data_IF_108510001748
#
_entry.id   IF_108510001748
#
_cell.length_a   1.000
_cell.length_b   1.000
_cell.length_c   1.000
_cell.angle_alpha   90.00
_cell.angle_beta   90.00
_cell.angle_gamma   90.00
#
_symmetry.space_group_name_H-M   'P 1'
#
loop_
_entity.id
_entity.type
_entity.pdbx_description
1 polymer ?
#
# COMPACT_ATOMS: atom_id res chain seq x y z
N UNK A 1 -17.27 -6.26 7.71
CA UNK A 1 -17.02 -4.82 6.34
C UNK A 1 -16.57 -4.18 6.41
N UNK A 2 -15.14 -4.34 6.04
CA UNK A 2 -13.71 -3.47 6.25
C UNK A 2 -13.91 -2.39 5.58
N UNK A 3 -14.00 -1.62 6.34
CA UNK A 3 -14.09 0.21 5.94
C UNK A 3 -12.78 0.57 5.08
N UNK A 4 -12.80 -0.05 3.93
CA UNK A 4 -11.79 0.53 2.90
C UNK A 4 -12.07 2.18 2.70
N UNK A 5 -11.68 3.29 3.09
CA UNK A 5 -11.72 4.63 2.94
C UNK A 5 -10.58 5.03 1.42
N UNK A 6 -11.47 4.95 0.42
CA UNK A 6 -10.80 5.78 -0.96
C UNK A 6 -10.66 7.27 -0.47
N UNK A 7 -9.57 7.12 0.38
CA UNK A 7 -9.41 8.72 0.40
C UNK A 7 -8.80 9.67 -0.51
N UNK A 8 -9.15 10.72 -0.87
CA UNK A 8 -8.52 11.65 -1.81
C UNK A 8 -6.97 11.61 -1.14
N UNK A 9 -6.12 11.01 -1.59
CA UNK A 9 -4.67 11.17 -1.26
C UNK A 9 -4.32 11.99 -2.02
N UNK A 10 -3.26 12.84 -1.32
CA UNK A 10 -2.07 13.36 -2.55
C UNK A 10 -1.64 12.51 -3.43
N UNK A 11 -1.02 12.80 -4.18
CA UNK A 11 -0.17 11.79 -5.31
C UNK A 11 1.53 11.46 -4.36
N UNK A 12 0.98 10.34 -3.70
CA UNK A 12 2.41 10.23 -2.63
C UNK A 12 3.09 9.06 -3.88
N UNK A 13 4.60 9.23 -3.67
CA UNK A 13 5.05 7.98 -4.41
C UNK A 13 5.49 6.76 -3.45
N UNK A 14 6.36 5.90 -4.53
CA UNK A 14 7.27 4.81 -2.84
C UNK A 14 8.31 5.58 -2.16
N UNK A 15 8.62 6.85 -2.66
CA UNK A 15 9.93 6.96 -1.92
C UNK A 15 9.62 7.92 -0.55
N UNK A 16 7.97 8.90 -0.97
CA UNK A 16 7.21 9.35 0.18
C UNK A 16 7.20 8.16 1.18
N UNK A 17 6.62 7.56 0.88
CA UNK A 17 5.80 6.23 1.58
C UNK A 17 7.23 5.89 2.39
N UNK A 18 8.56 5.47 1.90
CA UNK A 18 9.36 4.94 2.49
C UNK A 18 10.12 6.18 3.73
N UNK A 19 10.20 7.10 3.21
CA UNK A 19 10.56 7.97 4.24
C UNK A 19 9.88 8.39 5.28
N UNK A 20 8.44 8.07 5.19
CA UNK A 20 7.34 8.39 6.12
C UNK A 20 7.03 7.19 6.97
N UNK A 21 7.41 6.15 6.38
CA UNK A 21 7.14 4.56 7.08
C UNK A 21 8.27 4.03 7.47
N UNK A 22 9.47 3.82 6.70
CA UNK A 22 10.70 3.30 6.33
C UNK A 22 10.49 2.06 5.95
N UNK A 23 10.55 1.17 5.71
CA UNK A 23 10.44 -0.21 5.06
C UNK A 23 9.45 -0.74 5.58
N UNK A 24 8.48 -1.74 4.68
CA UNK A 24 7.82 -2.14 4.63
C UNK A 24 8.19 -3.58 5.16
N UNK A 25 7.23 -4.21 6.09
CA UNK A 25 7.17 -5.86 6.64
C UNK A 25 7.45 -6.84 4.95
N UNK A 26 6.61 -6.59 4.14
CA UNK A 26 6.41 -7.45 3.20
C UNK A 26 6.28 -6.29 1.89
N UNK A 27 7.12 -6.87 0.76
CA UNK A 27 6.49 -6.37 -0.73
C UNK A 27 5.39 -7.35 -1.63
N UNK A 28 4.55 -7.36 -1.76
CA UNK A 28 3.72 -8.41 -2.98
C UNK A 28 3.74 -7.79 -4.54
N UNK A 29 4.87 -8.39 -4.97
CA UNK A 29 4.69 -7.36 -6.68
C UNK A 29 3.83 -8.51 -7.46
N UNK A 30 2.25 -8.02 -7.40
CA UNK A 30 1.26 -9.26 -7.98
C UNK A 30 1.49 -8.43 -9.90
N UNK A 31 1.11 -9.45 -10.77
CA UNK A 31 0.55 -8.88 -12.02
C UNK A 31 -1.19 -9.18 -11.60
N UNK A 32 -1.66 -8.18 -11.60
CA UNK A 32 -3.25 -8.49 -11.26
C UNK A 32 -3.75 -9.23 -12.12
N UNK A 33 -4.57 -10.66 -11.77
CA UNK A 33 -5.14 -11.40 -12.82
C UNK A 33 -6.49 -10.73 -14.11
N UNK A 34 -6.13 -9.63 -13.81
CA UNK A 34 -7.88 -8.88 -14.68
C UNK A 34 -6.96 -7.75 -15.11
N UNK A 35 -6.21 -8.22 -16.37
CA UNK A 35 -6.00 -7.03 -17.64
C UNK A 35 -4.76 -6.42 -17.58
N UNK A 36 -3.62 -6.47 -17.17
CA UNK A 36 -2.04 -6.13 -17.26
C UNK A 36 -2.39 -4.54 -16.57
N UNK A 37 -1.79 -4.50 -15.75
CA UNK A 37 -0.78 -3.35 -14.75
C UNK A 37 0.26 -4.10 -13.63
N UNK A 38 1.02 -3.94 -13.63
CA UNK A 38 1.89 -4.13 -12.87
C UNK A 38 1.57 -2.83 -11.26
N UNK A 39 1.24 -4.18 -10.23
CA UNK A 39 0.48 -3.37 -8.83
C UNK A 39 1.70 -4.08 -7.72
N UNK A 40 2.50 -3.19 -7.09
CA UNK A 40 2.97 -3.38 -6.35
C UNK A 40 2.57 -3.10 -4.88
N UNK A 41 2.37 -4.07 -3.93
CA UNK A 41 1.62 -4.10 -2.65
C UNK A 41 2.46 -4.13 -1.27
N UNK A 42 2.79 -2.85 -0.51
CA UNK A 42 3.66 -2.98 0.53
C UNK A 42 2.56 -3.16 1.69
N UNK A 43 3.30 -3.87 2.85
CA UNK A 43 2.40 -4.43 4.22
C UNK A 43 3.01 -3.90 5.29
N UNK A 44 2.52 -3.26 5.79
CA UNK A 44 3.24 -2.82 6.97
C UNK A 44 2.59 -3.00 8.07
N UNK A 45 3.51 -4.17 9.40
CA UNK A 45 2.85 -4.87 10.50
C UNK A 45 3.10 -3.63 11.45
N UNK A 46 1.86 -3.32 12.53
CA UNK A 46 2.09 -2.76 13.97
C UNK A 46 2.15 -3.73 14.82
N UNK A 47 2.96 -4.27 15.28
CA UNK A 47 2.80 -5.23 16.48
C UNK A 47 2.32 -4.65 17.80
N UNK A 48 2.30 -3.28 17.60
CA UNK A 48 1.62 -3.04 18.98
C UNK A 48 0.40 -2.69 19.09
N UNK A 49 -0.73 -2.83 18.08
CA UNK A 49 -1.89 -2.52 17.50
C UNK A 49 -2.45 -3.63 16.92
N UNK A 50 -1.99 -4.30 16.51
CA UNK A 50 -1.61 -5.84 16.13
C UNK A 50 -2.80 -5.18 14.35
N UNK A 51 -1.92 -4.50 14.01
CA UNK A 51 -3.02 -3.83 12.81
C UNK A 51 -1.99 -3.86 11.43
N UNK A 52 -2.47 -4.08 10.47
CA UNK A 52 -1.71 -4.35 9.11
C UNK A 52 -2.45 -3.33 8.15
N UNK A 53 -1.52 -2.55 7.53
CA UNK A 53 -1.67 -1.65 6.37
C UNK A 53 -1.08 -1.82 5.25
N UNK A 54 -2.06 -1.63 4.66
CA UNK A 54 -1.46 -2.18 2.81
C UNK A 54 -1.83 -1.29 2.32
N UNK A 55 -0.31 -0.98 1.12
CA UNK A 55 -0.30 0.10 0.38
C UNK A 55 -0.13 -0.27 -0.84
N UNK A 56 -1.14 0.28 -2.01
CA UNK A 56 -0.54 -0.33 -3.09
C UNK A 56 -0.58 0.97 -4.09
N UNK A 57 1.07 0.75 -5.00
CA UNK A 57 1.17 0.99 -5.52
C UNK A 57 1.28 1.24 -7.24
N UNK A 58 0.99 1.55 -8.09
CA UNK A 58 0.89 1.93 -9.69
C UNK A 58 1.96 3.01 -10.43
N UNK A 59 2.70 2.72 -11.19
CA UNK A 59 4.14 3.47 -11.54
C UNK A 59 4.71 4.10 -10.64
N UNK A 60 4.75 3.88 -9.29
CA UNK A 60 5.36 4.00 -8.32
C UNK A 60 4.60 5.34 -7.77
N UNK A 61 3.44 5.08 -8.10
CA UNK A 61 2.42 6.39 -7.18
C UNK A 61 1.40 5.47 -6.59
N UNK A 62 0.94 5.35 -5.40
CA UNK A 62 0.05 5.62 -4.26
C UNK A 62 -0.78 5.56 -4.58
N UNK A 63 -1.64 4.39 -5.24
CA UNK A 63 -2.96 4.47 -5.83
C UNK A 63 -4.38 4.46 -4.71
N UNK A 64 -3.82 3.57 -3.38
CA UNK A 64 -4.74 2.93 -2.54
C UNK A 64 -4.09 2.47 -1.70
N UNK A 65 -4.62 2.59 0.09
CA UNK A 65 -4.38 2.23 1.10
C UNK A 65 -5.89 1.60 1.77
N UNK A 66 -5.14 0.34 2.80
CA UNK A 66 -6.22 -0.25 3.79
C UNK A 66 -5.78 -0.61 5.02
N UNK A 67 -6.27 -0.39 5.83
CA UNK A 67 -5.89 -0.84 7.43
C UNK A 67 -6.88 -1.51 7.58
N UNK A 68 -6.30 -2.99 8.28
CA UNK A 68 -7.09 -4.15 9.12
C UNK A 68 -6.52 -4.05 10.08
#
# INVERSE_FOLDING_TARGET
MKRCKAGHMPPLTMEDILILRGKPSAKNVAPSKTRCENHEEWIYYHSVTNTKEHYVFRNDRLVGWCRE
#
